data_IF_218903616656
#
_entry.id   IF_218903616656
#
_cell.length_a   1.000
_cell.length_b   1.000
_cell.length_c   1.000
_cell.angle_alpha   90.00
_cell.angle_beta   90.00
_cell.angle_gamma   90.00
#
_symmetry.space_group_name_H-M   'P 1'
#
loop_
_entity.id
_entity.type
_entity.pdbx_description
1 polymer ?
#
# COMPACT_ATOMS: atom_id res chain seq x y z
N UNK A 1 15.61 13.02 19.09
CA UNK A 1 14.86 11.61 19.38
C UNK A 1 14.70 11.07 17.64
N UNK A 2 15.51 10.09 17.18
CA UNK A 2 15.15 9.47 16.01
C UNK A 2 13.97 8.96 15.94
N UNK A 3 13.04 9.84 14.83
CA UNK A 3 12.11 8.73 14.89
C UNK A 3 11.91 7.05 14.53
N UNK A 4 10.92 5.59 15.24
CA UNK A 4 11.23 4.64 14.53
C UNK A 4 10.83 4.19 13.06
N UNK A 5 11.46 3.48 12.51
CA UNK A 5 10.79 3.10 10.90
C UNK A 5 9.48 3.03 10.76
N UNK A 6 8.90 2.61 11.77
CA UNK A 6 7.46 2.73 11.73
C UNK A 6 6.84 3.80 11.83
N UNK A 7 7.27 4.81 12.43
CA UNK A 7 7.02 6.49 12.66
C UNK A 7 7.23 7.18 11.36
N UNK A 8 8.29 7.02 10.77
CA UNK A 8 8.57 7.65 9.60
C UNK A 8 7.71 6.71 8.23
N UNK A 9 7.13 5.83 8.42
CA UNK A 9 6.64 4.50 7.15
C UNK A 9 4.64 5.22 7.32
N UNK A 10 4.57 5.29 9.09
CA UNK A 10 2.87 5.56 9.12
C UNK A 10 3.21 7.14 9.13
N UNK A 11 3.92 7.76 9.09
CA UNK A 11 3.96 9.63 9.53
C UNK A 11 2.92 9.81 10.32
N UNK A 12 3.68 8.86 11.48
CA UNK A 12 3.18 9.52 13.09
C UNK A 12 1.74 8.94 12.93
N UNK A 13 1.21 8.28 12.01
CA UNK A 13 -0.79 7.70 12.39
C UNK A 13 -0.53 6.37 12.95
N UNK A 14 -1.62 6.41 13.76
CA UNK A 14 -1.77 5.36 14.84
C UNK A 14 -0.61 5.28 16.20
N UNK A 15 -0.34 4.14 16.46
CA UNK A 15 0.28 3.72 17.63
C UNK A 15 1.14 2.54 18.17
N UNK A 16 2.76 2.40 18.24
CA UNK A 16 3.08 1.23 18.79
C UNK A 16 2.63 0.49 19.66
N UNK A 17 2.89 -0.87 19.25
CA UNK A 17 2.58 -2.02 20.29
C UNK A 17 3.68 -2.34 21.07
N UNK A 18 3.90 -2.10 22.43
CA UNK A 18 4.49 -2.58 23.08
C UNK A 18 4.59 -4.12 23.83
N UNK A 19 5.66 -4.81 23.62
CA UNK A 19 5.21 -5.92 24.31
C UNK A 19 4.71 -6.02 25.51
N UNK A 20 3.47 -6.89 26.11
CA UNK A 20 2.87 -7.11 27.34
C UNK A 20 1.67 -5.97 27.32
N UNK A 21 1.40 -5.50 26.13
CA UNK A 21 -0.07 -4.69 26.35
C UNK A 21 -1.01 -5.27 25.89
N UNK A 22 -2.18 -4.91 26.86
CA UNK A 22 -3.48 -5.92 26.73
C UNK A 22 -3.91 -5.81 25.01
N UNK A 23 -5.19 -6.37 24.62
CA UNK A 23 -5.67 -5.91 23.45
C UNK A 23 -6.51 -4.80 23.74
N UNK A 24 -6.87 -4.79 24.79
CA UNK A 24 -8.05 -3.52 25.58
C UNK A 24 -7.41 -2.27 25.43
N UNK A 25 -5.75 -1.97 25.94
CA UNK A 25 -5.07 -1.12 25.57
C UNK A 25 -4.47 -0.97 24.28
N UNK A 26 -3.88 -1.47 23.35
CA UNK A 26 -3.75 -1.67 22.37
C UNK A 26 -5.46 -0.91 21.27
N UNK A 27 -6.31 -1.71 21.80
CA UNK A 27 -7.68 -0.64 20.82
C UNK A 27 -7.49 0.86 21.12
N UNK A 28 -7.34 1.22 22.67
CA UNK A 28 -7.48 2.79 22.99
C UNK A 28 -6.26 3.38 22.68
N UNK A 29 -5.03 3.25 22.78
CA UNK A 29 -4.30 3.82 22.53
C UNK A 29 -4.51 4.19 20.43
N UNK A 30 -4.78 2.88 19.63
CA UNK A 30 -4.61 2.97 18.28
C UNK A 30 -5.52 3.87 17.97
N UNK A 31 -7.09 4.43 19.16
CA UNK A 31 -7.68 5.00 18.41
C UNK A 31 -8.96 4.39 17.89
N UNK A 32 -8.71 3.07 17.96
CA UNK A 32 -9.68 2.14 17.63
C UNK A 32 -10.75 1.46 18.73
N UNK A 33 -10.82 1.76 19.83
CA UNK A 33 -11.91 1.56 20.62
C UNK A 33 -13.05 2.34 20.40
N UNK A 34 -13.72 1.95 19.45
CA UNK A 34 -15.08 2.25 18.94
C UNK A 34 -16.09 1.16 18.32
N UNK A 35 -16.93 1.01 18.24
CA UNK A 35 -17.52 0.09 17.30
C UNK A 35 -18.58 1.24 16.10
N UNK A 36 -18.56 0.24 14.80
CA UNK A 36 -19.54 0.48 14.00
C UNK A 36 -20.94 0.48 14.47
N UNK A 37 -21.83 0.90 14.23
CA UNK A 37 -22.94 1.58 14.54
C UNK A 37 -23.98 1.50 13.76
N UNK A 38 -25.25 0.92 13.16
CA UNK A 38 -26.12 1.38 12.23
C UNK A 38 -27.45 2.05 12.40
N UNK A 39 -27.96 2.97 11.69
CA UNK A 39 -29.29 3.32 11.98
C UNK A 39 -29.85 4.04 10.43
N UNK A 40 -31.21 3.73 10.81
CA UNK A 40 -32.27 4.26 9.22
C UNK A 40 -31.34 5.62 8.85
N UNK A 41 -30.92 5.91 7.72
CA UNK A 41 -30.47 6.83 6.89
C UNK A 41 -31.81 7.99 6.23
N UNK A 42 -31.14 9.27 7.47
CA UNK A 42 -32.04 10.43 7.02
C UNK A 42 -31.22 11.63 6.98
N UNK A 43 -31.81 12.30 6.15
CA UNK A 43 -31.00 13.74 5.49
C UNK A 43 -31.86 14.85 5.52
N UNK A 44 -31.12 16.01 5.90
CA UNK A 44 -32.11 17.48 5.95
C UNK A 44 -32.55 18.11 4.48
N UNK A 45 -33.37 18.65 4.17
CA UNK A 45 -33.19 19.57 3.06
C UNK A 45 -33.89 20.62 2.99
N UNK A 46 -33.94 21.42 2.14
CA UNK A 46 -34.86 22.69 2.69
C UNK A 46 -36.47 22.86 3.15
N UNK A 47 -37.12 21.60 2.87
CA UNK A 47 -37.82 21.36 2.99
C UNK A 47 -38.28 20.45 4.63
N UNK A 48 -37.03 19.77 4.71
CA UNK A 48 -37.22 19.23 6.24
C UNK A 48 -36.40 17.53 6.31
N UNK A 49 -36.86 16.92 7.17
CA UNK A 49 -36.25 16.07 7.82
C UNK A 49 -36.87 14.81 6.66
N UNK A 50 -35.70 14.29 6.10
CA UNK A 50 -36.22 13.29 4.95
C UNK A 50 -35.43 11.81 4.95
N UNK A 51 -36.28 10.75 4.69
CA UNK A 51 -35.71 9.42 4.70
C UNK A 51 -35.37 9.14 3.11
N UNK A 52 -34.00 8.42 3.62
CA UNK A 52 -33.96 7.52 1.83
C UNK A 52 -35.25 6.85 1.28
N UNK A 53 -35.66 7.30 0.47
CA UNK A 53 -36.45 6.97 -0.65
C UNK A 53 -36.33 5.06 -0.77
N UNK A 54 -35.15 4.30 -0.72
CA UNK A 54 -34.74 3.25 -0.60
C UNK A 54 -35.00 2.78 0.97
N UNK A 55 -35.88 2.19 1.62
CA UNK A 55 -36.33 1.56 2.83
C UNK A 55 -35.15 0.89 3.44
N UNK A 56 -34.24 0.48 2.84
CA UNK A 56 -32.98 -0.59 3.00
C UNK A 56 -31.84 0.08 3.25
N UNK A 57 -31.92 1.23 3.66
CA UNK A 57 -30.49 2.53 3.61
C UNK A 57 -30.19 2.93 5.03
N UNK A 58 -29.04 2.37 4.95
CA UNK A 58 -28.54 2.43 6.32
C UNK A 58 -27.55 3.50 6.53
N UNK A 59 -26.95 4.48 7.52
CA UNK A 59 -26.02 5.10 8.07
C UNK A 59 -25.30 4.27 8.65
N UNK A 60 -24.20 3.94 8.60
CA UNK A 60 -22.68 3.51 9.47
C UNK A 60 -21.88 4.36 9.71
N UNK A 61 -21.71 4.59 11.34
CA UNK A 61 -21.22 5.50 11.87
C UNK A 61 -20.68 5.07 12.96
N UNK A 62 -19.74 6.17 13.87
CA UNK A 62 -18.73 5.11 14.76
C UNK A 62 -19.61 5.83 16.08
N UNK A 63 -19.48 4.80 17.20
CA UNK A 63 -20.40 4.42 18.20
C UNK A 63 -19.98 5.40 19.36
N UNK A 64 -18.95 6.05 19.26
CA UNK A 64 -17.90 7.20 20.11
C UNK A 64 -18.23 8.48 19.77
N UNK A 65 -18.42 9.03 18.53
CA UNK A 65 -18.35 10.25 17.93
C UNK A 65 -19.77 10.64 17.34
N UNK A 66 -20.49 9.60 16.62
CA UNK A 66 -21.80 9.51 15.94
C UNK A 66 -21.08 9.88 14.43
N UNK A 67 -19.51 9.91 13.93
CA UNK A 67 -19.15 10.06 12.60
C UNK A 67 -19.28 8.99 12.01
N UNK A 68 -20.00 9.68 10.30
CA UNK A 68 -21.02 8.66 9.36
C UNK A 68 -19.32 8.68 8.86
N UNK A 69 -19.03 7.23 8.54
CA UNK A 69 -18.18 6.24 7.89
C UNK A 69 -19.02 6.11 6.37
N UNK A 70 -20.03 5.57 6.08
CA UNK A 70 -20.50 5.66 4.63
C UNK A 70 -22.07 5.43 5.06
N UNK A 71 -22.51 5.24 3.72
CA UNK A 71 -23.98 4.80 3.86
C UNK A 71 -23.65 2.98 3.44
N UNK A 72 -25.17 2.53 3.54
CA UNK A 72 -25.13 0.91 3.31
C UNK A 72 -26.55 0.15 3.19
N UNK A 73 -26.58 -0.69 2.66
CA UNK A 73 -28.12 -1.89 3.03
C UNK A 73 -27.80 -2.27 3.93
N UNK A 74 -29.27 -2.90 4.09
CA UNK A 74 -29.52 -3.69 5.43
C UNK A 74 -28.49 -5.26 5.21
N UNK A 75 -28.11 -5.66 4.59
CA UNK A 75 -27.73 -6.98 4.15
C UNK A 75 -25.81 -6.77 4.82
N UNK A 76 -25.77 -5.34 4.98
CA UNK A 76 -24.28 -5.04 5.43
C UNK A 76 -24.20 -4.99 6.96
N UNK A 77 -23.52 -6.12 7.25
CA UNK A 77 -22.89 -5.92 8.73
C UNK A 77 -21.62 -5.67 8.74
N UNK A 78 -20.72 -4.90 9.40
CA UNK A 78 -19.51 -4.32 9.63
C UNK A 78 -18.67 -5.74 10.44
N UNK A 79 -17.89 -5.79 9.86
CA UNK A 79 -16.44 -6.34 10.78
C UNK A 79 -15.88 -5.16 11.38
N UNK A 80 -15.58 -5.72 12.98
CA UNK A 80 -15.16 -4.35 14.00
C UNK A 80 -14.12 -4.56 14.07
N UNK A 81 -13.44 -3.44 14.52
CA UNK A 81 -11.98 -2.84 15.06
C UNK A 81 -11.22 -4.00 15.94
N UNK A 82 -12.29 -4.45 16.61
CA UNK A 82 -11.34 -5.17 18.00
C UNK A 82 -12.42 -6.97 17.39
N UNK A 83 -12.03 -7.48 16.30
CA UNK A 83 -12.22 -8.47 15.72
C UNK A 83 -10.49 -8.39 14.32
N UNK A 84 -10.64 -7.26 14.24
CA UNK A 84 -9.65 -6.63 13.57
C UNK A 84 -8.39 -7.02 14.25
N UNK A 85 -8.44 -6.92 15.50
CA UNK A 85 -7.25 -6.96 16.43
C UNK A 85 -7.00 -8.36 16.78
N UNK A 86 -8.41 -9.10 17.16
CA UNK A 86 -8.19 -10.86 17.57
C UNK A 86 -7.97 -11.77 16.84
N UNK A 87 -8.47 -10.86 15.58
CA UNK A 87 -7.93 -12.30 14.11
C UNK A 87 -6.30 -12.22 13.71
N UNK A 88 -6.04 -10.96 13.48
CA UNK A 88 -4.77 -10.32 12.96
C UNK A 88 -3.95 -10.92 14.78
N UNK A 89 -3.98 -10.88 16.12
CA UNK A 89 -3.49 -11.22 17.35
C UNK A 89 -3.07 -12.76 17.09
N UNK A 90 -4.17 -13.42 16.82
CA UNK A 90 -4.10 -14.53 16.77
C UNK A 90 -3.34 -15.95 15.39
N UNK A 91 -3.58 -14.97 14.30
CA UNK A 91 -2.27 -15.25 13.11
C UNK A 91 -0.96 -15.30 13.76
N UNK A 92 -0.61 -13.73 14.25
CA UNK A 92 0.80 -13.36 14.56
C UNK A 92 0.99 -14.57 15.52
N UNK A 93 0.73 -15.32 16.50
CA UNK A 93 1.23 -16.04 17.73
C UNK A 93 1.07 -17.75 16.53
N UNK A 94 0.25 -17.68 15.99
CA UNK A 94 0.35 -18.84 15.37
C UNK A 94 1.46 -19.59 13.99
N UNK A 95 2.17 -17.66 13.59
CA UNK A 95 2.99 -17.98 13.01
C UNK A 95 4.26 -17.47 13.57
N UNK A 96 4.44 -16.89 15.13
CA UNK A 96 5.59 -16.65 15.49
C UNK A 96 5.97 -15.09 15.20
N UNK A 97 5.45 -14.18 14.78
CA UNK A 97 5.15 -12.90 14.89
C UNK A 97 4.71 -12.05 15.80
N UNK A 98 4.98 -10.84 15.97
CA UNK A 98 4.38 -9.69 16.82
C UNK A 98 3.83 -8.69 16.25
N UNK A 99 3.02 -8.21 16.49
CA UNK A 99 1.97 -7.06 16.30
C UNK A 99 2.76 -5.56 16.62
N UNK A 100 2.90 -5.09 15.94
CA UNK A 100 4.00 -3.98 16.28
C UNK A 100 3.24 -2.27 16.08
N UNK A 101 2.10 -2.27 15.51
CA UNK A 101 1.72 -0.62 15.37
C UNK A 101 0.35 -1.37 14.68
N UNK A 102 -0.69 -0.07 15.26
CA UNK A 102 -1.99 -0.17 15.07
C UNK A 102 -2.40 0.89 14.78
N UNK A 103 -3.49 1.53 13.91
CA UNK A 103 -4.11 2.54 13.56
C UNK A 103 -5.72 2.91 12.99
N UNK A 104 -5.89 4.53 13.00
CA UNK A 104 -6.94 4.14 11.92
C UNK A 104 -6.39 5.39 11.06
N UNK A 105 -6.77 5.43 9.86
CA UNK A 105 -6.79 6.32 8.70
C UNK A 105 -8.17 6.58 7.88
N UNK A 106 -8.57 7.96 8.47
CA UNK A 106 -10.07 8.99 7.59
C UNK A 106 -9.33 9.82 6.46
N UNK A 107 -9.64 9.67 5.32
CA UNK A 107 -9.65 10.63 3.82
C UNK A 107 -10.95 11.15 3.58
N UNK A 108 -11.35 12.79 3.72
CA UNK A 108 -12.03 13.02 2.92
C UNK A 108 -12.52 12.72 1.83
N UNK A 109 -13.82 13.07 1.48
CA UNK A 109 -14.48 12.61 -0.38
C UNK A 109 -13.38 13.86 -0.61
N UNK A 110 -13.02 13.67 -2.09
CA UNK A 110 -12.24 14.54 -3.03
C UNK A 110 -12.90 14.28 -4.77
N UNK A 111 -12.71 15.22 -5.18
CA UNK A 111 -12.82 15.63 -6.70
C UNK A 111 -12.66 14.02 -7.20
N UNK A 112 -12.05 12.66 -6.77
CA UNK A 112 -11.93 11.71 -7.46
C UNK A 112 -12.38 10.46 -6.85
N UNK A 113 -13.49 11.40 -5.32
CA UNK A 113 -13.79 9.90 -4.88
C UNK A 113 -14.92 10.79 -4.09
N UNK A 114 -16.14 10.55 -4.15
CA UNK A 114 -17.47 11.60 -3.37
C UNK A 114 -16.99 10.70 -1.86
N UNK A 115 -16.57 9.67 -1.55
CA UNK A 115 -17.02 8.72 -0.66
C UNK A 115 -16.14 8.65 0.33
N UNK A 116 -15.53 8.88 1.82
CA UNK A 116 -14.72 8.93 2.84
C UNK A 116 -13.88 7.84 2.39
N UNK A 117 -12.24 7.65 2.68
CA UNK A 117 -11.65 6.88 2.85
C UNK A 117 -11.37 6.11 4.18
N UNK A 118 -12.16 5.46 5.10
CA UNK A 118 -12.07 4.76 6.63
C UNK A 118 -11.39 3.98 6.48
N UNK A 119 -10.43 3.09 7.26
CA UNK A 119 -9.37 2.45 7.28
C UNK A 119 -8.64 2.12 8.33
N UNK A 120 -9.35 1.15 9.66
CA UNK A 120 -8.02 0.10 10.22
C UNK A 120 -7.11 -0.69 10.12
N UNK A 121 -5.95 -0.79 10.44
CA UNK A 121 -4.62 -1.32 10.19
C UNK A 121 -4.55 -1.77 11.67
N UNK A 122 -3.47 -3.21 11.21
CA UNK A 122 -2.40 -3.39 12.59
C UNK A 122 -1.36 -4.21 12.03
N UNK A 123 -0.39 -3.87 12.17
CA UNK A 123 1.03 -4.47 11.19
C UNK A 123 1.75 -5.33 12.20
N UNK A 124 2.51 -6.20 11.80
CA UNK A 124 3.48 -7.15 12.46
C UNK A 124 4.79 -6.90 11.30
N UNK A 125 6.29 -6.74 11.59
CA UNK A 125 7.03 -7.35 11.55
C UNK A 125 7.41 -8.49 10.81
N UNK A 126 7.80 -8.77 10.07
CA UNK A 126 8.57 -10.33 9.57
C UNK A 126 9.75 -10.32 10.10
N UNK A 127 9.96 -11.10 11.03
CA UNK A 127 11.76 -11.29 11.55
C UNK A 127 12.56 -11.51 10.41
N UNK A 128 13.92 -11.54 10.82
CA UNK A 128 14.76 -12.02 9.91
C UNK A 128 14.72 -13.56 9.56
N UNK A 129 14.80 -14.09 11.01
CA UNK A 129 14.49 -15.85 10.62
C UNK A 129 13.89 -16.28 9.95
N UNK A 130 12.84 -16.18 10.07
CA UNK A 130 11.44 -15.55 8.41
C UNK A 130 11.60 -15.44 7.06
N UNK A 131 12.74 -14.62 7.02
CA UNK A 131 13.36 -13.80 5.90
C UNK A 131 13.32 -12.43 5.80
N UNK A 132 11.81 -11.83 6.61
CA UNK A 132 11.26 -10.32 6.41
C UNK A 132 12.71 -9.37 6.56
N UNK A 133 14.07 -9.97 6.19
CA UNK A 133 14.62 -8.76 6.14
C UNK A 133 15.96 -9.20 5.32
N UNK A 134 15.50 -9.30 4.00
CA UNK A 134 16.49 -9.41 3.10
C UNK A 134 17.13 -8.08 2.54
N UNK A 135 17.95 -9.01 2.16
CA UNK A 135 19.55 -8.39 1.75
C UNK A 135 20.09 -8.62 0.08
N UNK A 136 19.21 -7.81 -0.84
CA UNK A 136 19.79 -8.12 -2.66
C UNK A 136 21.61 -7.49 -2.65
N UNK A 137 22.00 -6.82 -1.86
CA UNK A 137 22.70 -6.04 -2.35
C UNK A 137 23.61 -6.43 -0.50
N UNK A 138 25.03 -5.88 -0.21
CA UNK A 138 25.51 -5.18 0.73
C UNK A 138 24.96 -3.84 1.17
N UNK A 139 24.44 -3.26 -0.37
CA UNK A 139 23.92 -1.62 0.03
C UNK A 139 22.34 -1.85 0.13
N UNK A 140 21.82 -2.62 0.15
CA UNK A 140 20.60 -3.01 -0.03
C UNK A 140 19.45 -4.03 0.32
N UNK A 141 18.87 -3.10 1.58
CA UNK A 141 18.22 -3.91 2.53
C UNK A 141 16.72 -3.84 2.50
N UNK A 142 16.39 -5.04 2.70
CA UNK A 142 14.27 -4.49 2.33
C UNK A 142 13.87 -5.43 3.85
N UNK A 143 12.68 -4.59 4.59
CA UNK A 143 12.34 -4.83 5.43
C UNK A 143 10.60 -5.21 4.98
N UNK A 144 10.73 -6.96 5.43
CA UNK A 144 9.28 -7.18 5.42
C UNK A 144 8.20 -7.06 6.73
N UNK A 145 6.89 -6.20 6.28
CA UNK A 145 5.69 -6.35 7.58
C UNK A 145 4.56 -6.39 6.65
N UNK A 146 3.80 -7.39 7.51
CA UNK A 146 2.46 -7.71 6.95
C UNK A 146 1.29 -6.23 7.83
N UNK A 147 0.29 -5.92 7.20
CA UNK A 147 -0.37 -5.29 7.40
C UNK A 147 -2.21 -5.91 7.32
N UNK A 148 -2.40 -6.16 8.39
CA UNK A 148 -4.20 -6.77 8.40
C UNK A 148 -4.78 -5.43 8.37
N UNK A 149 -6.16 -5.00 7.58
CA UNK A 149 -6.72 -4.03 7.35
C UNK A 149 -8.08 -3.94 7.37
N UNK A 150 -9.37 -3.34 7.58
CA UNK A 150 -10.40 -3.42 7.44
C UNK A 150 -10.85 -1.78 7.24
N UNK A 151 -11.44 -2.11 5.84
CA UNK A 151 -12.18 -1.03 5.33
C UNK A 151 -13.34 -0.22 6.03
N UNK A 152 -13.99 0.87 6.68
CA UNK A 152 -15.11 0.95 7.01
C UNK A 152 -15.88 1.90 6.00
N UNK A 153 -15.88 1.55 4.96
CA UNK A 153 -16.14 2.10 3.69
C UNK A 153 -17.54 0.94 2.39
N UNK A 154 -18.64 1.46 2.05
CA UNK A 154 -19.17 0.29 1.64
C UNK A 154 -18.16 -0.01 -0.05
N UNK A 155 -18.72 -0.64 -0.18
CA UNK A 155 -17.53 -1.79 -1.58
C UNK A 155 -16.14 -2.54 -1.33
N UNK A 156 -16.02 -1.75 -0.36
CA UNK A 156 -14.47 -2.26 0.39
C UNK A 156 -14.45 -3.09 1.58
N UNK A 157 -13.73 -3.95 1.79
CA UNK A 157 -13.30 -5.05 3.03
C UNK A 157 -12.44 -5.29 3.92
N UNK A 158 -12.16 -6.33 4.32
CA UNK A 158 -10.62 -6.29 5.26
C UNK A 158 -9.83 -7.53 4.49
N UNK A 159 -8.63 -7.36 4.74
CA UNK A 159 -7.42 -7.69 3.81
C UNK A 159 -6.27 -7.62 4.18
N UNK A 160 -5.21 -8.39 3.23
CA UNK A 160 -3.50 -8.04 4.14
C UNK A 160 -3.29 -7.02 3.19
N UNK A 161 -2.03 -6.86 3.04
CA UNK A 161 -1.09 -5.96 2.76
C UNK A 161 -0.02 -6.67 3.01
N UNK A 162 0.96 -7.11 1.75
CA UNK A 162 2.39 -6.93 2.12
C UNK A 162 3.25 -5.80 2.30
N UNK A 163 3.95 -4.97 3.07
CA UNK A 163 5.02 -4.04 2.93
C UNK A 163 6.46 -4.19 2.77
N UNK A 164 6.90 -3.65 1.77
CA UNK A 164 8.50 -4.05 1.63
C UNK A 164 9.24 -2.28 2.22
N UNK A 165 10.38 -2.20 2.89
CA UNK A 165 10.42 -0.86 2.99
C UNK A 165 12.08 -0.86 2.77
N UNK A 166 12.53 0.38 2.23
CA UNK A 166 13.85 -0.17 1.86
C UNK A 166 14.47 0.71 3.39
N UNK A 167 15.24 0.33 3.97
CA UNK A 167 16.04 0.98 5.16
C UNK A 167 16.90 1.91 4.29
N UNK A 168 17.60 2.60 3.50
CA UNK A 168 18.07 3.62 3.31
C UNK A 168 17.36 4.43 3.00
N UNK A 169 16.43 4.46 2.22
CA UNK A 169 15.40 5.37 1.27
C UNK A 169 13.94 5.64 2.21
N UNK A 170 13.86 4.70 3.10
CA UNK A 170 12.53 4.50 3.46
C UNK A 170 11.21 4.22 2.70
N UNK A 171 11.70 4.25 1.30
CA UNK A 171 10.36 4.00 0.18
C UNK A 171 10.03 2.62 0.71
N UNK A 172 8.84 2.26 0.61
CA UNK A 172 7.79 1.74 1.20
C UNK A 172 6.73 0.94 -0.41
N UNK A 173 6.57 -0.10 -0.68
CA UNK A 173 6.11 -0.68 -1.67
C UNK A 173 5.21 -1.72 -1.19
N UNK A 174 3.67 -1.49 -1.62
CA UNK A 174 3.20 -2.36 -1.26
C UNK A 174 2.66 -2.97 -2.19
N UNK A 175 2.04 -3.82 -1.71
CA UNK A 175 1.65 -5.62 -2.82
C UNK A 175 0.24 -6.09 -1.70
N UNK A 176 -0.93 -5.57 -2.60
CA UNK A 176 -2.38 -6.27 -1.79
C UNK A 176 -2.07 -7.90 -2.16
N UNK A 177 -2.23 -8.37 -1.16
CA UNK A 177 -2.17 -10.10 -1.35
C UNK A 177 -3.02 -10.57 -1.23
N UNK A 178 -3.69 -10.97 -2.70
CA UNK A 178 -4.94 -11.59 -3.14
C UNK A 178 -5.31 -13.15 -3.30
N UNK A 179 -6.23 -13.15 -2.28
CA UNK A 179 -7.20 -14.71 -2.56
C UNK A 179 -7.82 -14.30 -3.70
N UNK A 180 -7.60 -15.85 -4.48
CA UNK A 180 -8.83 -15.31 -5.77
C UNK A 180 -9.17 -14.31 -6.18
N UNK A 181 -8.32 -13.06 -6.76
CA UNK A 181 -9.16 -12.05 -6.70
C UNK A 181 -10.38 -11.10 -6.01
N UNK A 182 -10.33 -11.34 -4.68
CA UNK A 182 -11.03 -11.35 -3.35
C UNK A 182 -11.07 -10.28 -2.00
N UNK A 183 -11.28 -8.96 -2.10
CA UNK A 183 -11.21 -9.28 -0.26
C UNK A 183 -11.93 -9.95 0.61
N UNK A 184 -11.94 -9.79 1.90
CA UNK A 184 -13.04 -10.70 2.40
C UNK A 184 -13.82 -9.71 3.17
N UNK A 185 -15.34 -9.54 2.44
CA UNK A 185 -16.49 -8.44 2.24
C UNK A 185 -17.03 -8.22 3.65
N UNK A 186 -17.56 -6.99 3.78
CA UNK A 186 -18.55 -7.10 4.73
C UNK A 186 -20.20 -7.48 4.63
N UNK A 187 -20.38 -9.18 4.38
CA UNK A 187 -21.63 -9.65 3.93
C UNK A 187 -21.82 -10.80 4.98
N UNK A 188 -22.64 -10.61 4.94
CA UNK A 188 -23.67 -11.30 6.63
C UNK A 188 -23.05 -13.25 6.27
N UNK A 189 -22.49 -13.56 5.28
CA UNK A 189 -21.90 -14.87 4.98
C UNK A 189 -20.63 -14.89 4.87
N UNK A 190 -20.18 -13.77 5.06
CA UNK A 190 -18.47 -13.91 5.21
C UNK A 190 -17.58 -13.22 6.62
N UNK A 191 -18.80 -12.99 7.96
CA UNK A 191 -18.28 -12.28 8.71
C UNK A 191 -18.24 -13.51 9.70
N UNK A 192 -16.97 -13.88 10.00
CA UNK A 192 -17.31 -15.21 10.75
C UNK A 192 -16.05 -16.30 10.29
N UNK A 193 -15.76 -16.20 9.00
CA UNK A 193 -14.92 -17.16 8.27
C UNK A 193 -13.59 -17.05 8.46
N UNK A 194 -13.29 -17.25 9.91
CA UNK A 194 -12.11 -16.80 10.43
C UNK A 194 -11.06 -18.03 10.20
N UNK A 195 -11.28 -19.26 8.89
CA UNK A 195 -10.39 -19.82 8.28
C UNK A 195 -10.02 -19.25 7.19
N UNK A 196 -11.01 -18.41 5.95
CA UNK A 196 -10.62 -17.28 5.18
C UNK A 196 -9.72 -16.37 5.42
N UNK A 197 -9.39 -15.65 6.34
CA UNK A 197 -8.70 -14.48 7.13
C UNK A 197 -7.70 -14.99 7.23
N UNK A 198 -7.42 -16.33 7.93
CA UNK A 198 -6.43 -17.17 7.94
C UNK A 198 -5.21 -17.34 7.03
N UNK A 199 -6.26 -17.58 5.59
CA UNK A 199 -6.06 -18.60 5.09
C UNK A 199 -5.56 -16.99 3.85
N UNK A 200 -6.07 -15.75 3.94
CA UNK A 200 -5.39 -14.68 3.37
C UNK A 200 -4.05 -14.32 3.95
N UNK A 201 -4.13 -14.39 5.21
CA UNK A 201 -3.17 -14.33 6.27
C UNK A 201 -1.71 -15.14 5.90
N UNK A 202 -2.11 -16.20 5.74
CA UNK A 202 -1.46 -17.88 5.31
C UNK A 202 -0.38 -17.18 3.38
N UNK A 203 -1.61 -16.46 2.76
CA UNK A 203 -0.91 -16.38 1.76
C UNK A 203 -0.20 -15.03 1.13
N UNK A 204 -0.10 -14.36 2.57
CA UNK A 204 1.18 -13.52 2.44
C UNK A 204 2.76 -14.12 2.81
N UNK A 205 2.59 -15.21 2.71
CA UNK A 205 3.95 -15.91 3.52
C UNK A 205 4.39 -16.04 1.64
N UNK A 206 3.48 -16.91 0.67
CA UNK A 206 3.68 -17.25 -0.89
C UNK A 206 3.76 -16.41 -1.29
N UNK A 207 3.15 -14.26 -1.24
CA UNK A 207 3.56 -13.78 -2.03
C UNK A 207 4.52 -12.72 -1.56
N UNK A 208 5.24 -13.09 -0.33
CA UNK A 208 6.37 -12.92 0.24
C UNK A 208 7.73 -13.94 -0.45
N UNK A 209 7.16 -14.51 -1.05
CA UNK A 209 8.52 -15.51 -1.11
C UNK A 209 8.16 -15.23 -2.67
N UNK A 210 7.20 -14.95 -3.46
CA UNK A 210 7.24 -14.85 -4.65
C UNK A 210 8.24 -13.02 -5.28
N UNK A 211 7.51 -12.45 -3.77
CA UNK A 211 7.99 -11.04 -4.13
C UNK A 211 9.82 -10.91 -4.19
N UNK A 212 10.33 -11.56 -3.34
CA UNK A 212 11.74 -12.01 -2.96
C UNK A 212 12.49 -12.15 -4.24
N UNK A 213 11.73 -13.47 -4.72
CA UNK A 213 12.78 -13.76 -5.94
C UNK A 213 12.74 -12.96 -7.03
N UNK A 214 11.60 -12.38 -7.36
CA UNK A 214 11.29 -11.55 -8.23
C UNK A 214 11.98 -9.97 -8.24
N UNK A 215 12.08 -9.73 -6.90
CA UNK A 215 13.01 -8.54 -6.86
C UNK A 215 14.84 -8.97 -7.04
N UNK A 216 15.20 -10.37 -6.56
CA UNK A 216 16.45 -10.95 -7.25
C UNK A 216 16.37 -10.80 -8.89
N UNK A 217 15.73 -10.79 -9.26
CA UNK A 217 15.57 -11.28 -10.69
C UNK A 217 15.29 -10.41 -11.44
N UNK A 218 14.82 -8.99 -10.76
CA UNK A 218 14.69 -7.32 -11.63
C UNK A 218 16.63 -6.80 -11.06
N UNK A 219 17.21 -7.16 -10.25
CA UNK A 219 18.06 -6.70 -9.62
C UNK A 219 19.18 -7.22 -10.41
N UNK A 220 19.11 -8.83 -10.91
CA UNK A 220 19.73 -9.70 -11.99
C UNK A 220 19.93 -8.91 -13.48
N UNK A 221 19.05 -8.16 -13.63
CA UNK A 221 18.33 -7.96 -14.85
C UNK A 221 18.62 -6.55 -15.45
N UNK A 222 19.89 -6.31 -16.14
CA UNK A 222 20.53 -4.78 -16.81
C UNK A 222 19.53 -4.54 -17.88
N UNK A 223 19.24 -2.92 -17.88
CA UNK A 223 18.44 -2.21 -18.29
C UNK A 223 19.03 -0.80 -19.00
N UNK A 224 18.98 -1.10 -20.27
CA UNK A 224 19.25 0.15 -21.01
C UNK A 224 18.48 1.85 -20.60
N UNK A 225 18.73 3.12 -20.68
CA UNK A 225 17.91 3.97 -20.49
C UNK A 225 16.71 3.86 -21.51
N UNK A 226 16.89 3.49 -22.91
CA UNK A 226 15.85 3.58 -23.65
C UNK A 226 14.90 2.28 -23.16
N UNK A 227 14.86 1.14 -22.83
CA UNK A 227 14.55 0.35 -22.22
C UNK A 227 13.57 0.71 -21.28
N UNK A 228 14.22 1.46 -20.26
CA UNK A 228 13.82 2.29 -19.02
C UNK A 228 12.40 2.99 -19.63
N UNK A 229 13.08 3.99 -20.30
CA UNK A 229 12.38 5.29 -21.04
C UNK A 229 11.18 4.21 -21.67
N UNK A 230 11.13 3.67 -22.58
CA UNK A 230 9.99 2.77 -22.72
C UNK A 230 8.73 2.07 -22.15
N UNK A 231 9.58 1.48 -20.77
CA UNK A 231 8.59 0.89 -19.97
C UNK A 231 7.79 1.86 -19.38
N UNK A 232 8.53 3.14 -19.27
CA UNK A 232 7.85 4.51 -18.05
C UNK A 232 7.04 5.26 -19.26
N UNK A 233 7.13 5.49 -20.42
CA UNK A 233 6.34 5.86 -21.27
C UNK A 233 4.93 4.81 -21.42
N UNK A 234 4.94 3.63 -21.36
CA UNK A 234 4.09 2.66 -21.94
C UNK A 234 3.37 2.70 -20.53
N UNK A 235 3.88 2.68 -19.14
CA UNK A 235 3.11 2.73 -18.10
C UNK A 235 2.23 4.08 -17.36
N UNK A 236 2.81 5.31 -18.01
CA UNK A 236 2.20 6.58 -17.44
C UNK A 236 2.61 7.27 -18.40
N UNK A 237 3.21 7.77 -19.79
CA UNK A 237 3.14 8.44 -20.28
C UNK A 237 2.39 8.41 -21.90
N UNK A 238 2.85 9.19 -22.83
CA UNK A 238 1.87 9.50 -24.12
C UNK A 238 2.97 8.96 -25.12
N UNK A 239 2.05 7.43 -25.89
CA UNK A 239 3.40 7.09 -27.39
C UNK A 239 3.41 8.21 -27.88
N UNK A 240 5.03 8.41 -28.58
CA UNK A 240 5.20 9.16 -29.98
C UNK A 240 5.21 10.47 -29.10
N UNK A 241 5.19 10.98 -28.36
CA UNK A 241 5.47 12.07 -27.92
C UNK A 241 7.48 12.25 -27.23
N UNK A 242 7.33 13.50 -27.44
CA UNK A 242 9.42 13.52 -26.99
C UNK A 242 9.70 13.59 -25.70
N UNK A 243 10.17 13.33 -24.67
CA UNK A 243 10.70 13.19 -23.52
C UNK A 243 9.86 14.82 -22.85
N UNK A 244 10.13 16.02 -23.02
CA UNK A 244 9.62 17.31 -22.60
C UNK A 244 8.53 17.24 -22.58
N UNK A 245 7.78 16.59 -23.43
CA UNK A 245 5.93 16.58 -23.31
C UNK A 245 5.54 15.30 -22.65
N UNK A 246 6.61 14.05 -22.29
CA UNK A 246 5.98 13.35 -21.33
C UNK A 246 5.32 13.71 -20.27
N UNK A 247 4.42 13.01 -18.87
CA UNK A 247 4.34 13.42 -17.96
C UNK A 247 5.60 13.52 -17.08
N UNK A 248 5.35 14.38 -16.10
CA UNK A 248 6.58 14.49 -15.24
C UNK A 248 7.09 13.15 -13.90
N UNK A 249 5.78 12.60 -13.96
CA UNK A 249 6.22 10.67 -13.55
C UNK A 249 7.38 10.05 -14.50
N UNK A 250 7.20 10.09 -15.83
CA UNK A 250 8.21 9.74 -16.72
C UNK A 250 9.65 10.48 -16.66
N UNK A 251 9.74 11.80 -17.10
CA UNK A 251 10.31 12.71 -16.90
C UNK A 251 11.79 11.99 -15.71
N UNK A 252 10.97 12.28 -14.29
CA UNK A 252 11.68 12.06 -13.37
C UNK A 252 12.14 11.22 -12.62
N UNK A 253 11.46 9.56 -12.83
CA UNK A 253 11.81 8.61 -12.85
C UNK A 253 12.60 8.25 -13.88
N UNK A 254 12.99 8.87 -15.35
CA UNK A 254 14.41 8.14 -16.00
C UNK A 254 15.45 8.86 -15.20
N UNK A 255 15.34 10.63 -15.10
CA UNK A 255 16.33 11.04 -14.27
C UNK A 255 16.81 10.12 -13.00
N UNK A 256 16.03 9.91 -11.99
CA UNK A 256 16.44 9.30 -11.23
C UNK A 256 16.86 7.94 -11.43
N UNK A 257 16.57 6.90 -12.72
CA UNK A 257 16.95 6.03 -13.05
C UNK A 257 18.52 5.77 -14.02
N UNK A 258 18.98 7.33 -14.32
CA UNK A 258 19.94 7.31 -14.94
C UNK A 258 21.15 8.09 -13.76
N UNK A 259 21.13 7.98 -12.72
CA UNK A 259 21.56 8.83 -11.26
C UNK A 259 21.93 10.61 -11.22
N UNK A 260 21.20 10.89 -11.98
CA UNK A 260 20.80 12.45 -12.47
C UNK A 260 19.73 13.18 -11.08
N UNK A 261 20.64 13.68 -10.52
CA UNK A 261 19.88 14.07 -9.06
C UNK A 261 19.89 16.02 -9.40
N UNK A 262 18.59 16.31 -9.15
CA UNK A 262 18.72 17.77 -8.51
C UNK A 262 19.16 18.42 -6.86
N UNK A 263 19.04 19.29 -6.69
CA UNK A 263 19.14 19.73 -5.27
C UNK A 263 17.81 19.61 -4.79
N UNK A 264 16.58 19.31 -4.87
CA UNK A 264 15.16 18.78 -4.62
C UNK A 264 15.62 17.78 -4.58
N UNK A 265 16.10 16.80 -5.23
CA UNK A 265 15.77 15.11 -4.92
C UNK A 265 16.90 14.86 -3.98
N UNK A 266 18.04 15.44 -4.02
CA UNK A 266 18.90 15.17 -2.88
C UNK A 266 18.57 15.54 -1.72
N UNK A 267 18.17 16.55 -1.60
CA UNK A 267 17.59 17.34 -0.24
C UNK A 267 16.42 15.91 0.99
N UNK A 268 15.67 15.30 -0.58
CA UNK A 268 14.58 14.25 -0.35
C UNK A 268 14.80 13.08 -0.40
N UNK A 269 16.08 13.04 -0.20
CA UNK A 269 17.29 11.63 -0.29
C UNK A 269 16.68 10.83 -1.04
N UNK A 270 16.51 11.09 -2.56
CA UNK A 270 16.06 10.47 -4.07
C UNK A 270 17.00 9.53 -3.84
N UNK A 271 18.43 10.06 -4.20
CA UNK A 271 20.07 10.12 -4.97
C UNK A 271 20.45 8.27 -4.22
N UNK A 272 20.20 8.24 -2.61
CA UNK A 272 20.76 7.45 -1.83
C UNK A 272 19.61 6.00 -2.50
N UNK A 273 18.32 6.20 -2.68
CA UNK A 273 17.66 4.67 -3.40
C UNK A 273 18.25 4.15 -5.03
N UNK A 274 18.31 5.00 -5.39
CA UNK A 274 18.97 4.67 -6.87
C UNK A 274 20.54 4.33 -7.52
N UNK A 275 21.10 4.74 -6.38
CA UNK A 275 22.80 4.83 -6.73
C UNK A 275 23.13 3.22 -6.22
N UNK A 276 22.04 2.26 -5.70
CA UNK A 276 22.67 1.23 -4.65
C UNK A 276 23.29 0.05 -6.14
N UNK A 277 24.74 -0.80 -5.67
CA UNK A 277 24.67 -2.07 -6.39
C UNK A 277 23.82 -2.50 -7.12
N UNK A 278 22.54 -2.64 -6.09
CA UNK A 278 21.47 -4.16 -6.95
C UNK A 278 20.53 -2.98 -7.80
N UNK A 279 20.89 -1.37 -7.37
CA UNK A 279 19.51 -0.53 -8.33
C UNK A 279 20.36 -0.23 -9.71
N UNK A 280 21.78 0.07 -9.47
CA UNK A 280 21.99 0.98 -10.53
C UNK A 280 21.88 0.45 -12.21
N UNK A 281 21.29 0.82 -12.67
CA UNK A 281 21.44 0.73 -14.49
C UNK A 281 20.11 -0.94 -14.41
N UNK A 282 20.03 -1.18 -13.85
CA UNK A 282 19.06 -2.50 -13.34
C UNK A 282 17.39 -2.46 -13.56
N UNK A 283 16.63 -3.53 -13.74
CA UNK A 283 15.03 -3.26 -13.41
C UNK A 283 14.36 -2.99 -12.03
N UNK A 284 15.03 -3.52 -11.79
CA UNK A 284 14.87 -3.52 -9.76
C UNK A 284 15.46 -1.70 -9.64
N UNK A 285 16.24 -1.07 -10.32
CA UNK A 285 16.39 0.51 -10.38
C UNK A 285 15.23 0.81 -10.59
N UNK A 286 14.94 0.99 -12.13
CA UNK A 286 13.79 1.30 -12.29
C UNK A 286 12.21 1.23 -11.48
N UNK A 287 12.05 0.62 -11.07
CA UNK A 287 11.06 -0.14 -9.91
C UNK A 287 11.50 1.34 -9.11
N UNK A 288 12.38 1.07 -8.33
CA UNK A 288 12.87 1.69 -7.61
C UNK A 288 12.80 3.68 -7.51
N UNK A 289 13.35 3.87 -8.86
CA UNK A 289 12.89 5.13 -9.45
C UNK A 289 11.24 5.60 -9.42
N UNK A 290 10.25 4.58 -9.66
CA UNK A 290 8.93 4.99 -9.43
C UNK A 290 8.69 4.90 -8.23
N UNK A 291 9.12 3.86 -7.06
CA UNK A 291 8.27 3.82 -6.28
C UNK A 291 9.20 5.47 -5.44
N UNK A 292 10.20 5.85 -5.33
CA UNK A 292 10.88 7.00 -4.77
C UNK A 292 10.30 8.28 -5.52
N UNK A 293 9.79 8.25 -6.74
CA UNK A 293 8.78 10.00 -6.94
C UNK A 293 7.63 8.98 -6.51
N UNK A 294 6.83 7.77 -6.33
CA UNK A 294 5.52 8.20 -5.44
C UNK A 294 5.90 8.53 -4.45
N UNK A 295 6.55 8.08 -3.59
CA UNK A 295 6.22 8.02 -1.82
C UNK A 295 6.81 9.33 -1.64
N UNK A 296 8.13 10.20 -2.37
CA UNK A 296 8.65 11.35 -1.69
C UNK A 296 8.64 12.75 -2.52
N UNK A 297 8.40 12.48 -3.92
CA UNK A 297 8.07 13.66 -5.08
C UNK A 297 6.40 14.09 -5.07
N UNK A 298 5.44 13.22 -4.96
CA UNK A 298 4.32 13.17 -6.23
C UNK A 298 3.28 13.38 -5.28
N UNK A 299 3.22 14.25 -3.96
CA UNK A 299 2.48 15.53 -3.51
C UNK A 299 2.57 15.61 -2.57
N UNK A 300 2.26 16.86 -2.02
CA UNK A 300 1.93 17.97 -0.51
C UNK A 300 0.90 17.49 0.41
N UNK A 301 0.38 16.19 0.31
CA UNK A 301 -0.70 16.14 1.22
C UNK A 301 -0.57 15.87 3.18
N UNK A 302 -1.65 15.81 3.10
CA UNK A 302 -1.36 15.35 4.41
C UNK A 302 -0.86 13.55 5.08
N UNK A 303 -0.51 14.05 5.46
CA UNK A 303 0.32 12.72 6.52
C UNK A 303 -1.09 11.67 6.19
N UNK A 304 -2.39 11.56 6.10
CA UNK A 304 -3.35 10.56 5.72
C UNK A 304 -3.51 9.89 4.49
N UNK A 305 -2.83 11.04 3.61
CA UNK A 305 -3.12 10.89 1.72
C UNK A 305 -1.54 10.42 1.59
N UNK A 306 -0.61 10.62 2.45
CA UNK A 306 0.32 9.87 2.04
C UNK A 306 0.36 8.39 2.58
N UNK A 307 -0.09 7.83 3.92
CA UNK A 307 -0.26 6.35 4.14
C UNK A 307 -1.34 5.61 3.45
N UNK A 308 -2.50 6.21 2.87
CA UNK A 308 -3.09 5.59 2.07
C UNK A 308 -2.88 5.60 0.43
N UNK A 309 -2.51 6.60 0.13
CA UNK A 309 -1.40 6.70 -1.32
C UNK A 309 -0.83 5.07 -1.21
N UNK A 310 0.39 4.96 -0.21
CA UNK A 310 1.75 4.27 -0.45
C UNK A 310 1.11 2.73 -0.23
N UNK A 311 -0.51 2.48 0.86
CA UNK A 311 -0.82 1.42 1.01
C UNK A 311 -1.98 0.74 0.05
N UNK A 312 -3.04 1.54 -0.89
CA UNK A 312 -3.89 1.38 -1.59
C UNK A 312 -4.41 2.55 -2.68
N UNK A 313 -3.54 3.59 -2.97
CA UNK A 313 -3.53 4.68 -3.66
C UNK A 313 -2.62 4.86 -4.54
N UNK A 314 -2.63 6.09 -5.30
CA UNK A 314 -1.73 6.20 -6.23
C UNK A 314 -0.42 5.47 -6.13
N UNK A 315 0.54 5.45 -5.46
CA UNK A 315 1.71 4.97 -5.02
C UNK A 315 1.58 3.96 -5.34
N UNK A 316 0.73 2.86 -4.20
CA UNK A 316 0.71 1.00 -4.41
C UNK A 316 0.55 0.68 -5.97
N UNK A 317 -0.49 1.61 -6.51
CA UNK A 317 -0.93 1.28 -7.64
C UNK A 317 -0.17 1.17 -8.97
N UNK A 318 0.77 2.47 -8.94
CA UNK A 318 1.71 2.80 -9.98
C UNK A 318 2.90 1.67 -9.86
N UNK A 319 3.20 1.65 -8.66
CA UNK A 319 4.65 1.00 -8.39
C UNK A 319 3.98 -0.95 -8.67
N UNK A 320 2.82 -1.33 -7.88
CA UNK A 320 2.22 -2.59 -8.75
C UNK A 320 2.54 -3.28 -10.13
N UNK A 321 1.87 -1.82 -10.79
CA UNK A 321 2.00 -1.93 -12.34
C UNK A 321 2.98 -1.91 -13.29
N UNK A 322 4.21 -1.04 -12.83
CA UNK A 322 5.69 -1.14 -13.30
C UNK A 322 6.23 -2.35 -12.52
N UNK A 323 5.78 -2.83 -11.49
CA UNK A 323 6.67 -4.14 -10.73
C UNK A 323 6.49 -5.36 -12.04
N UNK A 324 4.66 -5.14 -11.86
CA UNK A 324 4.44 -6.16 -13.12
C UNK A 324 4.35 -6.16 -14.24
N UNK A 325 4.46 -4.89 -15.19
CA UNK A 325 5.56 -5.18 -16.53
C UNK A 325 7.18 -5.41 -16.25
N UNK A 326 7.83 -5.15 -15.17
CA UNK A 326 9.49 -5.20 -15.30
C UNK A 326 9.58 -7.03 -14.59
N UNK A 327 8.55 -7.34 -14.03
CA UNK A 327 8.26 -9.29 -14.15
C UNK A 327 8.27 -9.83 -15.13
N UNK A 328 7.28 -9.24 -16.17
CA UNK A 328 7.18 -10.20 -17.17
C UNK A 328 8.24 -9.98 -18.08
N UNK A 329 8.98 -8.62 -18.28
CA UNK A 329 10.09 -8.38 -18.92
C UNK A 329 11.00 -9.53 -18.75
N UNK A 330 11.65 -9.26 -17.49
CA UNK A 330 12.59 -10.30 -17.07
C UNK A 330 12.60 -11.65 -17.28
N UNK A 331 11.44 -12.26 -17.15
CA UNK A 331 10.86 -13.57 -17.19
C UNK A 331 11.37 -13.58 -18.78
N UNK A 332 10.99 -13.15 -19.80
CA UNK A 332 10.95 -13.47 -21.60
C UNK A 332 12.48 -13.66 -21.80
N UNK A 333 12.52 -15.06 -22.46
CA UNK A 333 13.91 -14.91 -23.40
C UNK A 333 14.91 -14.52 -23.43
N UNK A 334 16.06 -14.22 -23.38
CA UNK A 334 17.07 -13.00 -24.16
C UNK A 334 17.12 -13.27 -25.31
N UNK A 335 16.83 -14.39 -26.07
CA UNK A 335 16.68 -14.30 -27.78
C UNK A 335 15.69 -13.53 -28.60
N UNK A 336 15.08 -12.49 -27.71
CA UNK A 336 14.44 -11.48 -28.42
C UNK A 336 15.07 -10.14 -28.37
N UNK A 337 16.11 -9.93 -29.37
CA UNK A 337 16.35 -8.76 -29.36
C UNK A 337 15.14 -7.70 -29.74
N UNK A 338 14.58 -6.61 -29.46
CA UNK A 338 13.49 -5.87 -29.75
C UNK A 338 14.53 -5.66 -30.78
N UNK A 339 13.84 -5.05 -31.89
CA UNK A 339 14.23 -4.80 -33.39
C UNK A 339 14.64 -3.04 -32.76
N UNK A 340 15.81 -3.03 -32.87
CA UNK A 340 16.32 -1.00 -32.49
C UNK A 340 15.91 -0.49 -33.51
N UNK A 341 14.78 -0.15 -33.75
CA UNK A 341 14.18 0.95 -34.99
C UNK A 341 13.51 1.73 -34.42
N UNK A 342 14.32 2.71 -33.55
CA UNK A 342 13.90 4.42 -33.36
C UNK A 342 15.08 5.07 -34.18
N UNK A 343 15.27 4.78 -35.34
CA UNK A 343 15.78 5.97 -36.23
C UNK A 343 14.72 6.63 -37.17
N UNK A 344 14.49 7.69 -36.41
CA UNK A 344 13.43 9.00 -36.73
C UNK A 344 12.17 8.88 -36.29
N UNK A 345 12.12 9.54 -34.63
CA UNK A 345 10.96 10.20 -34.76
C UNK A 345 11.42 11.88 -33.43
#
# INVERSE_FOLDING_TARGET
MQLTEEAKLFRGLGSAISPGMSQQEILEKSGLNWSVTTAPFEYDTPTGRMKSSHANTLAAFRSDTGKLLTVVGNSWKPYQNYQLLEDFWLFCEQVGLNPDWAGFVSRKPNSRSHIASNMAFISAKIPKEQGGIYHLSADEVLNSRIIFFNHHTYGYGAGSYLLTCRQICSNGMTITVKENNSLIRHIQNQIGDQEKILQSLNNVKRAFNKYTNDMEALADFPMSPEEALAVLIKEFGYVGQPLNKQPKVVQTCLELFLGHFDDQMEEKGLNLGTTTLAAYRTAYGLLQSVTAYRNHMSGTGSNTNHVLSLLNGTAAKSSCQVYGSLVKLARLPKSTTVPVSLRGV
#
